data_IF_954148607110
#
_entry.id   IF_954148607110
#
_cell.length_a   1.000
_cell.length_b   1.000
_cell.length_c   1.000
_cell.angle_alpha   90.00
_cell.angle_beta   90.00
_cell.angle_gamma   90.00
#
_symmetry.space_group_name_H-M   'P 1'
#
loop_
_entity.id
_entity.type
_entity.pdbx_description
1 polymer ?
#
# COMPACT_ATOMS: atom_id res chain seq x y z
N UNK A 1 2.14 -35.27 10.78
CA UNK A 1 2.66 -34.21 9.99
C UNK A 1 3.41 -33.25 10.41
N UNK A 2 4.94 -33.01 9.98
CA UNK A 2 5.68 -31.83 10.00
C UNK A 2 5.08 -31.66 8.76
N UNK A 3 4.46 -30.52 8.12
CA UNK A 3 3.97 -29.98 6.82
C UNK A 3 5.62 -28.75 6.77
N UNK A 4 6.41 -28.51 6.20
CA UNK A 4 7.45 -28.05 6.11
C UNK A 4 7.21 -26.97 5.12
N UNK A 5 5.76 -27.14 4.35
CA UNK A 5 5.58 -26.22 3.56
C UNK A 5 5.67 -24.74 4.03
N UNK A 6 6.63 -23.93 3.48
CA UNK A 6 6.65 -22.47 3.54
C UNK A 6 6.23 -22.25 2.34
N UNK A 7 5.48 -21.78 2.36
CA UNK A 7 5.12 -20.88 1.02
C UNK A 7 5.68 -19.52 0.48
N UNK A 8 6.64 -20.45 -0.45
CA UNK A 8 7.47 -19.16 -0.96
C UNK A 8 7.21 -18.41 -2.15
N UNK A 9 7.35 -17.07 -1.49
CA UNK A 9 7.40 -15.76 -1.96
C UNK A 9 7.18 -16.01 -3.57
N UNK A 10 6.50 -15.77 -4.54
CA UNK A 10 6.66 -15.59 -5.97
C UNK A 10 6.22 -16.69 -6.77
N UNK A 11 5.59 -17.57 -5.69
CA UNK A 11 4.59 -18.54 -6.22
C UNK A 11 3.20 -18.14 -7.11
N UNK A 12 3.23 -18.90 -7.91
CA UNK A 12 1.94 -18.48 -9.12
C UNK A 12 0.15 -18.13 -7.91
N UNK A 13 0.16 -19.17 -7.22
CA UNK A 13 -0.72 -18.92 -6.50
C UNK A 13 -0.81 -18.73 -5.06
N UNK A 14 0.62 -17.57 -4.50
CA UNK A 14 0.89 -17.42 -3.32
C UNK A 14 -0.22 -16.37 -3.33
N UNK A 15 -0.46 -15.56 -4.08
CA UNK A 15 -1.18 -14.46 -3.64
C UNK A 15 -2.61 -15.36 -3.30
N UNK A 16 -2.91 -15.56 -4.46
CA UNK A 16 -4.58 -15.97 -4.13
C UNK A 16 -4.57 -16.69 -3.02
N UNK A 17 -3.47 -17.73 -2.83
CA UNK A 17 -4.23 -18.83 -1.81
C UNK A 17 -4.00 -18.16 0.19
N UNK A 18 -2.94 -16.92 -0.10
CA UNK A 18 -2.90 -16.10 1.03
C UNK A 18 -3.99 -15.22 1.47
N UNK A 19 -4.75 -14.87 0.19
CA UNK A 19 -5.87 -13.56 -0.19
C UNK A 19 -7.33 -14.66 0.54
N UNK A 20 -7.33 -16.07 0.15
CA UNK A 20 -8.34 -16.90 0.72
C UNK A 20 -8.33 -17.44 2.04
N UNK A 21 -6.74 -17.93 2.73
CA UNK A 21 -6.41 -17.75 4.07
C UNK A 21 -6.87 -16.32 5.04
N UNK A 22 -6.81 -15.46 4.81
CA UNK A 22 -7.05 -14.04 5.05
C UNK A 22 -8.46 -13.72 5.13
N UNK A 23 -9.12 -14.03 4.42
CA UNK A 23 -10.88 -14.09 4.21
C UNK A 23 -11.52 -15.28 5.26
N UNK A 24 -11.11 -16.20 4.93
CA UNK A 24 -11.31 -17.35 6.17
C UNK A 24 -11.08 -16.64 7.50
N UNK A 25 -10.06 -16.34 8.04
CA UNK A 25 -9.65 -15.84 9.24
C UNK A 25 -10.38 -14.61 9.73
N UNK A 26 -10.69 -13.57 8.69
CA UNK A 26 -10.96 -12.43 9.06
C UNK A 26 -12.69 -12.55 9.33
N UNK A 27 -13.24 -13.49 8.57
CA UNK A 27 -14.63 -13.85 8.63
C UNK A 27 -14.99 -14.99 10.36
N UNK A 28 -14.21 -15.51 10.09
CA UNK A 28 -13.95 -16.12 11.82
C UNK A 28 -13.43 -15.04 12.82
N UNK A 29 -13.11 -14.35 12.97
CA UNK A 29 -12.63 -13.53 13.72
C UNK A 29 -13.30 -12.83 14.08
N UNK A 30 -14.50 -11.64 13.15
CA UNK A 30 -14.95 -11.02 12.74
C UNK A 30 -16.53 -11.14 12.60
N UNK A 31 -17.05 -12.63 12.70
CA UNK A 31 -18.13 -12.95 12.72
C UNK A 31 -19.33 -12.46 13.24
N UNK A 32 -19.12 -12.03 14.58
CA UNK A 32 -19.96 -11.44 15.69
C UNK A 32 -19.74 -10.08 15.65
N UNK A 33 -18.75 -9.12 15.05
CA UNK A 33 -18.52 -8.04 15.27
C UNK A 33 -18.88 -7.13 14.28
N UNK A 34 -19.09 -7.79 13.41
CA UNK A 34 -19.86 -7.00 11.68
C UNK A 34 -20.93 -5.72 11.81
N UNK A 35 -20.91 -4.70 11.67
CA UNK A 35 -22.14 -4.00 11.13
C UNK A 35 -22.88 -4.28 10.04
N UNK A 36 -23.81 -4.06 9.81
CA UNK A 36 -24.79 -4.14 8.77
C UNK A 36 -23.88 -3.55 7.45
N UNK A 37 -23.01 -2.10 8.26
CA UNK A 37 -22.38 -1.73 6.42
C UNK A 37 -21.20 -1.87 6.79
N UNK A 38 -20.50 -3.18 6.83
CA UNK A 38 -19.77 -4.05 7.05
C UNK A 38 -19.15 -3.75 5.74
N UNK A 39 -17.52 -3.45 5.28
CA UNK A 39 -16.81 -3.28 4.29
C UNK A 39 -15.61 -4.03 4.42
N UNK A 40 -15.35 -4.56 3.01
CA UNK A 40 -13.35 -4.93 3.57
C UNK A 40 -12.93 -5.37 2.36
N UNK A 41 -11.78 -5.33 2.40
CA UNK A 41 -10.57 -5.79 1.18
C UNK A 41 -9.56 -6.32 1.50
N UNK A 42 -9.12 -7.36 0.71
CA UNK A 42 -8.25 -8.42 0.79
C UNK A 42 -7.25 -8.24 -0.02
N UNK A 43 -5.82 -8.35 0.37
CA UNK A 43 -5.03 -8.61 -1.13
C UNK A 43 -3.40 -9.50 0.02
N UNK A 44 -3.59 -10.49 -0.41
CA UNK A 44 -2.36 -11.49 0.80
C UNK A 44 -2.71 -11.48 1.60
N UNK A 45 -1.70 -11.38 2.55
CA UNK A 45 -1.91 -11.31 3.66
C UNK A 45 -2.36 -9.93 4.31
N UNK A 46 -2.68 -8.59 3.20
CA UNK A 46 -3.33 -7.85 3.65
C UNK A 46 -4.63 -7.52 3.93
N UNK A 47 -5.17 -6.71 4.63
CA UNK A 47 -6.46 -6.56 4.56
C UNK A 47 -7.07 -4.82 5.45
N UNK A 48 -8.40 -4.52 5.03
CA UNK A 48 -8.66 -3.57 5.58
C UNK A 48 -10.12 -3.96 5.76
N UNK A 49 -10.55 -3.21 7.06
CA UNK A 49 -12.21 -3.69 7.29
C UNK A 49 -12.17 -2.60 7.90
N UNK A 50 -13.80 -2.09 7.34
CA UNK A 50 -14.60 -1.29 7.95
C UNK A 50 -15.74 -1.77 8.17
N UNK A 51 -16.34 -0.94 9.42
CA UNK A 51 -17.84 -0.81 10.14
C UNK A 51 -17.33 -2.28 11.21
N UNK A 52 -16.45 -2.52 11.65
CA UNK A 52 -15.73 -3.69 12.77
C UNK A 52 -15.34 -2.74 13.98
N UNK A 53 -16.81 -3.69 14.88
CA UNK A 53 -15.98 -2.90 16.45
C UNK A 53 -14.75 -3.34 16.95
N UNK A 54 -13.95 -2.63 17.09
CA UNK A 54 -12.34 -3.09 18.17
C UNK A 54 -12.77 -3.72 18.80
N UNK A 55 -11.80 -4.80 19.39
CA UNK A 55 -11.42 -5.47 20.61
C UNK A 55 -10.17 -5.56 20.80
N UNK A 56 -9.58 -5.38 21.76
CA UNK A 56 -8.04 -5.59 22.35
C UNK A 56 -7.74 -6.79 22.64
N UNK A 57 -8.34 -7.63 22.47
CA UNK A 57 -8.35 -9.36 22.49
C UNK A 57 -7.97 -10.04 20.99
N UNK A 58 -8.74 -8.91 20.25
CA UNK A 58 -9.02 -9.67 18.62
C UNK A 58 -7.72 -10.19 18.37
N UNK A 59 -6.52 -9.77 18.51
CA UNK A 59 -5.21 -9.99 18.12
C UNK A 59 -4.50 -11.16 18.30
N UNK A 60 -5.07 -11.50 19.80
CA UNK A 60 -4.65 -12.74 20.70
C UNK A 60 -5.33 -14.02 20.42
N UNK A 61 -6.81 -13.56 20.06
CA UNK A 61 -8.07 -14.46 19.69
C UNK A 61 -7.41 -14.96 18.23
N UNK A 62 -7.37 -14.11 17.34
CA UNK A 62 -6.63 -14.24 15.90
C UNK A 62 -5.23 -15.36 16.08
N UNK A 63 -4.30 -14.52 16.75
CA UNK A 63 -3.28 -15.51 16.53
C UNK A 63 -2.98 -17.10 17.22
N UNK A 64 -3.58 -17.05 18.32
CA UNK A 64 -4.09 -18.51 19.16
C UNK A 64 -5.20 -19.38 17.74
N UNK A 65 -5.68 -18.86 16.98
CA UNK A 65 -6.27 -19.67 16.37
C UNK A 65 -5.60 -20.23 14.88
N UNK A 66 -4.85 -19.45 14.57
CA UNK A 66 -4.16 -19.52 13.21
C UNK A 66 -2.97 -20.31 13.50
N UNK A 67 -1.94 -19.53 14.93
CA UNK A 67 -0.80 -20.17 15.06
C UNK A 67 0.15 -19.09 15.28
N UNK A 68 -0.02 -17.91 14.17
CA UNK A 68 0.64 -17.50 13.57
C UNK A 68 0.34 -15.45 14.37
N UNK A 69 1.58 -14.38 14.11
CA UNK A 69 1.49 -13.56 14.69
C UNK A 69 0.07 -12.73 13.89
N UNK A 70 -0.62 -11.70 14.53
CA UNK A 70 -1.35 -10.95 13.63
C UNK A 70 -1.09 -9.28 14.18
N UNK A 71 -0.84 -8.50 13.81
CA UNK A 71 -1.30 -7.04 13.68
C UNK A 71 -2.07 -6.73 13.47
N UNK A 72 -2.91 -6.26 14.59
CA UNK A 72 -4.22 -5.12 14.25
C UNK A 72 -3.62 -3.81 14.33
N UNK A 73 -4.39 -2.90 13.61
CA UNK A 73 -4.39 -1.32 13.52
C UNK A 73 -5.49 -1.30 13.30
N UNK A 74 -5.82 -0.15 14.59
CA UNK A 74 -7.25 0.51 14.75
C UNK A 74 -6.87 1.49 14.08
N UNK A 75 -7.47 2.14 12.74
CA UNK A 75 -6.95 3.47 12.71
C UNK A 75 -7.82 4.72 13.19
N UNK A 76 -8.88 4.48 13.79
CA UNK A 76 -9.99 5.54 14.87
C UNK A 76 -8.95 5.61 15.70
N UNK A 77 -8.18 4.76 16.07
CA UNK A 77 -7.35 5.16 17.43
C UNK A 77 -5.87 5.20 16.92
N UNK A 78 -5.62 5.42 15.48
CA UNK A 78 -4.24 6.12 15.02
C UNK A 78 -4.77 7.36 14.83
N UNK A 79 -3.56 8.34 15.33
CA UNK A 79 -3.77 9.70 14.67
C UNK A 79 -3.39 9.08 12.72
N UNK A 80 -2.87 8.36 12.58
CA UNK A 80 -2.55 8.41 11.30
C UNK A 80 -3.56 7.63 9.89
N UNK A 81 -3.32 8.40 8.89
CA UNK A 81 -4.22 7.82 8.12
C UNK A 81 -4.34 6.32 7.72
N UNK A 82 -5.57 5.67 7.20
CA UNK A 82 -5.73 4.30 6.89
C UNK A 82 -4.41 4.01 5.84
N UNK A 83 -3.98 2.64 5.71
CA UNK A 83 -2.73 2.33 5.24
C UNK A 83 -2.86 1.10 4.56
N UNK A 84 -3.12 0.91 3.46
CA UNK A 84 -3.58 -0.62 2.57
C UNK A 84 -2.79 -1.05 1.32
N UNK A 85 -1.97 -2.11 1.53
CA UNK A 85 -1.32 -2.08 -0.02
C UNK A 85 -0.62 -1.35 -0.72
N UNK A 86 0.51 -0.38 0.66
CA UNK A 86 1.57 0.85 -0.12
C UNK A 86 0.34 1.94 -0.49
N UNK A 87 -0.26 2.18 -0.04
CA UNK A 87 -1.29 3.42 -0.01
C UNK A 87 -1.96 3.77 1.11
N UNK A 88 -2.52 5.33 1.00
CA UNK A 88 -3.45 5.54 2.13
C UNK A 88 -4.85 5.67 1.41
N UNK A 89 -5.90 5.02 2.09
CA UNK A 89 -7.05 5.57 2.06
C UNK A 89 -7.41 6.98 2.78
N UNK A 90 -7.48 7.87 1.40
CA UNK A 90 -7.83 9.06 1.92
C UNK A 90 -9.18 9.77 0.76
N UNK A 91 -9.87 10.89 1.89
CA UNK A 91 -11.63 11.02 1.41
C UNK A 91 -10.98 12.06 0.37
N UNK A 92 -11.32 11.68 -1.16
CA UNK A 92 -11.98 12.86 -1.98
C UNK A 92 -12.77 13.77 -1.80
N UNK A 93 -12.41 15.02 -1.67
CA UNK A 93 -13.67 16.06 -1.04
C UNK A 93 -14.28 16.49 -2.03
N UNK A 94 -13.56 16.35 -3.59
CA UNK A 94 -14.15 16.80 -4.65
C UNK A 94 -15.39 15.98 -4.87
N UNK A 95 -14.66 14.17 -5.45
CA UNK A 95 -15.14 13.16 -5.46
C UNK A 95 -16.14 12.78 -4.35
N UNK A 96 -16.15 13.27 -3.37
CA UNK A 96 -17.26 12.63 -2.44
C UNK A 96 -17.21 11.27 -1.86
N UNK A 97 -16.15 10.87 -2.20
CA UNK A 97 -15.32 8.95 -2.00
C UNK A 97 -14.57 9.30 -1.78
N UNK A 98 -13.94 7.86 -1.01
CA UNK A 98 -12.42 7.69 -0.26
C UNK A 98 -12.21 6.12 -1.19
N UNK A 99 -11.01 7.12 -1.55
CA UNK A 99 -10.03 5.90 -2.66
C UNK A 99 -8.53 5.41 -2.38
N UNK A 100 -8.25 4.86 -2.75
CA UNK A 100 -7.03 4.02 -2.21
C UNK A 100 -5.72 5.27 -3.48
N UNK A 101 -4.51 5.90 -2.61
CA UNK A 101 -4.04 6.94 -3.06
C UNK A 101 -2.36 6.20 -2.94
N UNK A 102 -1.70 6.21 -3.89
CA UNK A 102 -0.07 5.16 -3.86
C UNK A 102 0.73 5.88 -2.85
N UNK A 103 1.39 5.52 -2.16
CA UNK A 103 2.13 6.36 -1.09
C UNK A 103 3.42 6.69 -2.06
N UNK A 104 3.72 8.33 -2.29
CA UNK A 104 4.75 8.27 -3.40
C UNK A 104 5.93 8.57 -2.90
N UNK A 105 6.56 8.31 -1.55
CA UNK A 105 7.20 7.80 -1.44
C UNK A 105 8.33 6.42 -1.37
N UNK A 106 7.05 5.49 -0.89
CA UNK A 106 7.19 4.10 -1.07
C UNK A 106 7.64 4.17 -2.88
N UNK A 107 6.85 5.16 -3.76
CA UNK A 107 7.42 4.41 -5.02
C UNK A 107 8.57 4.88 -5.64
N UNK A 108 9.17 6.22 -4.92
CA UNK A 108 9.92 6.81 -5.24
C UNK A 108 11.46 6.01 -4.83
N UNK A 109 10.95 4.94 -3.88
CA UNK A 109 12.58 4.17 -3.32
C UNK A 109 12.46 2.85 -4.12
N UNK A 110 10.87 2.58 -4.64
CA UNK A 110 10.90 1.38 -5.78
C UNK A 110 11.33 1.68 -7.07
N UNK A 111 11.68 2.50 -7.49
CA UNK A 111 12.05 3.49 -8.68
C UNK A 111 13.56 3.13 -8.39
N UNK A 112 14.15 3.16 -7.59
CA UNK A 112 15.88 2.70 -7.33
C UNK A 112 16.22 1.41 -7.17
N UNK A 113 15.39 0.58 -6.97
CA UNK A 113 15.40 -1.34 -7.22
C UNK A 113 15.98 -1.69 -8.71
N UNK A 114 16.93 -2.01 -8.85
CA UNK A 114 17.11 -2.68 -9.56
C UNK A 114 16.36 -4.07 -10.62
N UNK A 115 15.74 -3.85 -11.53
CA UNK A 115 15.50 -4.96 -12.32
C UNK A 115 15.82 -5.32 -13.58
N UNK A 116 16.01 -6.48 -13.84
CA UNK A 116 16.38 -6.90 -15.08
C UNK A 116 16.86 -6.06 -15.76
N UNK A 117 17.41 -5.38 -16.90
CA UNK A 117 17.53 -4.67 -18.14
C UNK A 117 16.73 -5.12 -18.91
N UNK A 118 15.34 -4.46 -19.25
CA UNK A 118 14.32 -4.87 -20.06
C UNK A 118 13.82 -3.51 -20.47
N UNK A 119 14.35 -2.96 -21.84
CA UNK A 119 13.35 -1.41 -22.44
C UNK A 119 11.76 -0.94 -22.03
N UNK A 120 11.08 -2.70 -22.62
CA UNK A 120 9.95 -2.48 -22.43
C UNK A 120 9.10 -2.03 -20.28
N UNK A 121 10.25 -2.91 -19.93
CA UNK A 121 9.80 -2.60 -18.24
C UNK A 121 9.66 -0.96 -18.10
N UNK A 122 10.59 -0.35 -18.61
CA UNK A 122 10.97 1.26 -18.27
C UNK A 122 9.59 1.85 -18.53
N UNK A 123 8.95 1.83 -19.91
CA UNK A 123 7.57 2.31 -20.10
C UNK A 123 6.49 1.88 -19.72
N UNK A 124 6.94 0.72 -18.99
CA UNK A 124 5.46 0.11 -18.29
C UNK A 124 5.65 0.90 -16.91
N UNK A 125 6.69 1.00 -16.25
CA UNK A 125 6.71 1.67 -15.09
C UNK A 125 6.02 3.44 -14.99
N UNK A 126 7.04 3.90 -16.27
CA UNK A 126 6.87 5.25 -16.37
C UNK A 126 5.07 5.19 -16.78
N UNK A 127 4.54 4.51 -17.21
CA UNK A 127 3.12 4.62 -17.15
C UNK A 127 2.18 4.46 -16.42
N UNK A 128 2.94 3.43 -15.50
CA UNK A 128 2.28 3.08 -14.34
C UNK A 128 2.40 4.39 -13.18
N UNK A 129 3.46 4.60 -13.08
CA UNK A 129 3.84 6.33 -12.10
C UNK A 129 2.72 7.11 -12.69
N UNK A 130 2.63 7.84 -14.08
CA UNK A 130 1.60 8.98 -14.80
C UNK A 130 0.53 8.96 -14.23
N UNK A 131 0.03 7.64 -14.26
CA UNK A 131 -1.36 7.13 -13.68
C UNK A 131 -1.57 6.95 -12.26
N UNK A 132 -0.58 7.04 -11.83
CA UNK A 132 -0.67 7.31 -9.75
C UNK A 132 -0.47 8.54 -10.04
N UNK A 133 0.39 9.84 -10.50
CA UNK A 133 0.30 11.44 -10.32
C UNK A 133 -0.40 11.85 -10.60
N UNK A 134 -1.53 11.29 -11.57
CA UNK A 134 -2.88 11.57 -12.13
C UNK A 134 -3.71 11.91 -10.46
N UNK A 135 -3.76 10.50 -9.87
CA UNK A 135 -4.40 10.99 -8.34
C UNK A 135 -3.86 11.84 -7.74
N UNK A 136 -2.09 11.61 -7.71
CA UNK A 136 -1.63 12.93 -6.70
C UNK A 136 -1.76 14.38 -6.99
N UNK A 137 -2.33 14.62 -8.11
CA UNK A 137 -2.85 15.91 -8.59
C UNK A 137 -4.14 16.20 -8.22
N UNK A 138 -5.21 15.68 -7.75
CA UNK A 138 -6.35 16.14 -7.58
C UNK A 138 -6.79 16.83 -6.18
N UNK A 139 -7.58 17.96 -6.64
CA UNK A 139 -7.54 19.10 -5.66
C UNK A 139 -8.06 18.77 -4.38
N UNK A 140 -9.07 17.45 -4.73
CA UNK A 140 -9.98 17.37 -3.25
C UNK A 140 -8.98 16.42 -2.72
N UNK A 141 -8.02 15.53 -2.96
CA UNK A 141 -7.17 15.06 -2.11
C UNK A 141 -5.72 15.40 -1.96
N UNK A 142 -5.44 16.44 -2.61
CA UNK A 142 -4.14 16.83 -2.44
C UNK A 142 -3.66 17.54 -0.89
N UNK A 143 -4.58 18.30 -0.16
CA UNK A 143 -4.50 18.42 1.69
C UNK A 143 -4.68 16.95 2.43
N UNK A 144 -5.42 15.92 2.05
CA UNK A 144 -5.20 15.10 2.78
C UNK A 144 -3.92 14.10 2.80
N UNK A 145 -3.18 14.18 1.18
CA UNK A 145 -2.06 13.64 0.68
C UNK A 145 -0.93 13.94 1.91
N UNK A 146 -0.82 15.57 1.58
CA UNK A 146 0.04 16.35 2.52
C UNK A 146 0.16 15.56 4.32
N UNK A 147 -1.09 16.04 5.02
CA UNK A 147 -1.62 15.74 6.45
C UNK A 147 -1.23 14.30 6.40
N UNK A 148 -0.97 12.72 5.16
CA UNK A 148 -0.87 11.70 5.50
C UNK A 148 0.27 11.56 5.54
N UNK A 149 1.29 12.17 4.39
CA UNK A 149 2.23 11.96 4.60
C UNK A 149 3.38 12.33 5.38
N UNK A 150 3.19 13.69 5.55
CA UNK A 150 3.83 14.66 6.83
C UNK A 150 3.41 13.69 9.06
N UNK A 151 1.85 12.70 8.67
CA UNK A 151 1.81 12.14 9.62
C UNK A 151 2.96 10.95 9.70
N UNK A 152 2.89 10.40 8.35
CA UNK A 152 3.57 8.95 8.46
C UNK A 152 4.98 8.97 8.74
N UNK A 153 5.83 9.87 7.80
CA UNK A 153 7.01 10.27 7.77
C UNK A 153 7.57 11.53 8.19
N UNK A 154 6.73 12.45 9.20
CA UNK A 154 7.49 13.68 9.53
C UNK A 154 8.48 14.11 8.59
N UNK A 155 8.09 14.36 7.39
CA UNK A 155 8.31 15.15 6.18
C UNK A 155 7.15 16.07 5.98
N UNK A 156 7.76 17.40 5.95
CA UNK A 156 6.49 18.63 5.31
C UNK A 156 7.33 18.89 3.63
N UNK A 157 6.25 19.27 2.74
CA UNK A 157 6.53 19.73 1.60
C UNK A 157 6.47 18.69 0.74
N UNK A 158 5.51 17.28 0.64
CA UNK A 158 5.26 16.36 -0.26
C UNK A 158 5.26 16.90 -1.32
N UNK A 159 4.22 18.13 -1.79
CA UNK A 159 3.81 18.54 -2.84
C UNK A 159 5.08 18.98 -3.99
N UNK A 160 6.19 19.09 -3.18
CA UNK A 160 7.51 19.28 -4.60
C UNK A 160 7.80 17.69 -5.04
N UNK A 161 7.53 16.47 -3.94
CA UNK A 161 7.95 15.28 -4.31
C UNK A 161 7.25 14.58 -5.39
N UNK A 162 5.74 14.94 -5.37
CA UNK A 162 4.80 14.43 -6.43
C UNK A 162 4.50 15.31 -7.63
N UNK A 163 5.10 16.57 -7.36
CA UNK A 163 5.40 17.79 -8.53
C UNK A 163 6.64 16.45 -9.43
N UNK A 164 8.08 16.58 -8.94
CA UNK A 164 8.61 16.04 -9.56
C UNK A 164 8.38 14.76 -10.46
N UNK A 165 7.64 13.72 -8.94
CA UNK A 165 7.92 12.52 -10.17
C UNK A 165 6.57 12.63 -11.25
N UNK A 166 5.50 13.32 -10.88
CA UNK A 166 4.69 13.92 -11.94
C UNK A 166 5.66 14.31 -13.40
N UNK A 167 6.37 15.39 -13.26
CA UNK A 167 7.54 15.61 -14.52
C UNK A 167 8.07 14.68 -14.79
N UNK A 168 8.96 13.61 -14.07
CA UNK A 168 9.48 12.29 -14.18
C UNK A 168 8.88 11.38 -15.31
N UNK A 169 7.51 11.02 -14.94
CA UNK A 169 6.76 10.30 -15.76
C UNK A 169 6.20 10.84 -17.19
N UNK A 170 6.36 12.13 -17.05
CA UNK A 170 5.85 12.73 -18.41
C UNK A 170 6.46 11.93 -19.87
N UNK A 171 7.85 11.60 -19.85
CA UNK A 171 8.40 11.25 -21.33
C UNK A 171 9.80 10.09 -20.52
N UNK A 172 10.09 9.05 -21.25
CA UNK A 172 11.07 7.53 -21.09
C UNK A 172 12.45 8.24 -20.67
N UNK A 173 12.84 9.35 -21.51
CA UNK A 173 14.17 10.04 -21.38
C UNK A 173 14.35 10.60 -20.19
N UNK A 174 13.41 11.70 -19.58
CA UNK A 174 13.77 11.74 -18.19
C UNK A 174 13.29 10.36 -17.20
N UNK A 175 12.87 9.77 -17.34
CA UNK A 175 12.28 8.61 -16.41
C UNK A 175 13.62 8.18 -16.43
N UNK A 176 14.40 7.40 -17.50
CA UNK A 176 15.54 6.69 -17.20
C UNK A 176 16.75 8.05 -16.92
N UNK A 177 17.03 8.53 -16.79
CA UNK A 177 17.77 9.98 -16.63
C UNK A 177 18.22 9.88 -14.99
N UNK A 178 16.75 9.79 -14.50
CA UNK A 178 16.38 10.27 -13.12
C UNK A 178 16.76 8.83 -12.57
N UNK A 179 16.19 8.21 -12.75
CA UNK A 179 16.16 6.66 -12.32
C UNK A 179 17.67 6.17 -12.25
N UNK A 180 18.14 6.24 -12.91
CA UNK A 180 19.98 5.75 -12.74
C UNK A 180 20.81 6.01 -11.78
N UNK A 181 21.11 7.58 -10.60
CA UNK A 181 21.04 8.22 -9.74
C UNK A 181 19.92 7.77 -8.70
N UNK A 182 18.84 7.42 -8.50
CA UNK A 182 18.11 6.65 -7.67
C UNK A 182 18.38 5.90 -7.59
N UNK A 183 18.93 4.42 -8.34
CA UNK A 183 19.31 3.25 -8.49
C UNK A 183 20.37 3.40 -7.67
N UNK A 184 21.70 4.02 -8.25
CA UNK A 184 22.91 4.26 -7.81
C UNK A 184 23.07 4.64 -5.97
N UNK A 185 21.93 5.95 -5.30
CA UNK A 185 21.77 5.99 -4.00
C UNK A 185 21.00 5.40 -3.03
N UNK A 186 20.00 4.44 -3.98
CA UNK A 186 19.62 3.21 -2.88
C UNK A 186 19.27 2.05 -3.53
N UNK A 187 20.06 1.15 -4.38
CA UNK A 187 19.82 0.39 -5.23
C UNK A 187 21.00 -0.44 -5.98
N UNK A 188 22.50 0.20 -5.15
CA UNK A 188 23.78 -0.38 -5.30
C UNK A 188 23.84 -1.48 -4.66
N UNK A 189 24.95 -2.80 -4.96
CA UNK A 189 25.02 -3.22 -4.50
C UNK A 189 25.98 -3.41 -3.24
N UNK A 190 25.66 -3.57 -2.01
CA UNK A 190 26.48 -3.60 -0.72
C UNK A 190 27.51 -4.47 -1.33
#
# INVERSE_FOLDING_TARGET
FKFGAMMKSGMFLTLFINTLLNIVIACRVLRDKLSSSACAAFIGDDNIVHGVRSDPLMAERCASWVNMEVKIIDATMCEKPPYFCGGFILYDSVAGTACRVADPLKRLFKLGKPLPADDNQDEDRRRALKDETVKWSRIGLREELDVALSSRYQVSGVGNITRAMSTLSKNLKSFRKIRGPIIHLYGGPK
#
